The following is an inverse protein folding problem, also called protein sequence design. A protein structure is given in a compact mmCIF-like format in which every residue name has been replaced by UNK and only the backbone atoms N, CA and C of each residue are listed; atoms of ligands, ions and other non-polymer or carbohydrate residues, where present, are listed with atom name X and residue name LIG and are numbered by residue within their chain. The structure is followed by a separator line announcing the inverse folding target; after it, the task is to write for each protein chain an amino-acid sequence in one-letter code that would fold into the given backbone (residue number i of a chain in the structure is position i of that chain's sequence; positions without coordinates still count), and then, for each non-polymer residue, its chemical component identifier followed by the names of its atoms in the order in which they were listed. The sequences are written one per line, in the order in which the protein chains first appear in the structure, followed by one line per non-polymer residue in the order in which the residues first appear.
data_IF_720498479726
#
_entry.id   IF_720498479726
#
_cell.length_a   1.000
_cell.length_b   1.000
_cell.length_c   1.000
_cell.angle_alpha   90.00
_cell.angle_beta   90.00
_cell.angle_gamma   90.00
#
_symmetry.space_group_name_H-M   'P 1'
#
loop_
_entity.id
_entity.type
_entity.pdbx_description
1 polymer ?
#
# COMPACT_ATOMS: atom_id res chain seq x y z
N UNK A 1 -103.26 28.29 4.31
CA UNK A 1 -102.83 29.28 3.21
C UNK A 1 -101.43 29.07 3.55
N UNK A 2 -100.35 28.38 2.45
CA UNK A 2 -99.05 28.34 2.49
C UNK A 2 -98.47 27.65 3.38
N UNK A 3 -97.11 26.52 3.47
CA UNK A 3 -96.73 25.85 2.86
C UNK A 3 -94.96 25.94 3.43
N UNK A 4 -94.43 24.85 3.25
CA UNK A 4 -93.01 25.45 4.08
C UNK A 4 -92.26 24.16 4.65
N UNK A 5 -92.64 23.35 3.86
CA UNK A 5 -91.90 21.72 4.40
C UNK A 5 -90.33 21.86 3.02
N UNK A 6 -89.38 22.06 3.45
CA UNK A 6 -87.94 21.72 3.64
C UNK A 6 -87.48 20.96 3.05
N UNK A 7 -87.15 20.02 1.95
CA UNK A 7 -86.85 18.47 1.74
C UNK A 7 -85.20 18.62 1.44
N UNK A 8 -84.78 18.26 2.44
CA UNK A 8 -83.15 17.94 2.74
C UNK A 8 -83.04 16.75 1.38
N UNK A 9 -82.15 17.01 0.77
CA UNK A 9 -81.69 15.95 0.09
C UNK A 9 -80.36 15.72 0.30
N UNK A 10 -80.04 14.65 1.00
CA UNK A 10 -79.08 13.40 1.99
C UNK A 10 -78.49 13.02 -0.08
N UNK A 11 -77.34 13.43 -1.08
CA UNK A 11 -76.66 12.91 -1.90
C UNK A 11 -75.93 11.94 -0.99
N UNK A 12 -75.86 10.97 -1.24
CA UNK A 12 -75.50 10.06 -1.30
C UNK A 12 -74.41 9.99 -2.15
N UNK A 13 -72.90 10.28 -2.09
CA UNK A 13 -71.83 10.20 -2.61
C UNK A 13 -71.62 8.78 -3.11
N UNK A 14 -71.66 8.45 -4.28
CA UNK A 14 -71.06 7.15 -4.71
C UNK A 14 -69.41 6.69 -4.10
N UNK A 15 -69.47 6.14 -3.39
CA UNK A 15 -68.12 5.36 -2.78
C UNK A 15 -68.00 4.55 -4.13
N UNK A 16 -67.01 4.83 -4.63
CA UNK A 16 -66.33 3.71 -6.18
C UNK A 16 -65.09 3.00 -4.88
N UNK A 17 -65.93 1.84 -5.37
CA UNK A 17 -64.71 0.51 -4.84
C UNK A 17 -63.81 0.23 -5.66
N UNK A 18 -62.84 0.22 -5.00
CA UNK A 18 -61.36 0.09 -5.69
C UNK A 18 -61.71 -1.81 -7.23
N UNK A 19 -61.15 -1.65 -8.27
CA UNK A 19 -61.45 -2.54 -9.04
C UNK A 19 -60.31 -3.21 -8.93
N UNK A 20 -60.43 -4.22 -9.63
CA UNK A 20 -59.10 -5.51 -9.77
C UNK A 20 -58.11 -5.48 -10.81
N UNK A 21 -58.44 -4.41 -11.87
CA UNK A 21 -57.25 -4.12 -12.54
C UNK A 21 -56.31 -2.88 -11.68
N UNK A 22 -57.02 -1.92 -10.62
CA UNK A 22 -56.29 -1.20 -9.98
C UNK A 22 -55.26 -1.78 -9.15
N UNK A 23 -55.75 -2.80 -8.49
CA UNK A 23 -55.38 -3.57 -7.66
C UNK A 23 -53.84 -4.11 -8.62
N UNK A 24 -53.70 -5.62 -9.33
CA UNK A 24 -53.37 -5.67 -10.36
C UNK A 24 -52.28 -4.46 -11.04
N UNK A 25 -52.50 -3.52 -11.20
CA UNK A 25 -51.23 -2.21 -11.76
C UNK A 25 -50.91 -2.07 -11.11
N UNK A 26 -51.73 -1.55 -9.15
CA UNK A 26 -50.91 -1.20 -8.33
C UNK A 26 -49.58 -2.30 -7.88
N UNK A 27 -49.71 -3.54 -7.99
CA UNK A 27 -49.01 -4.15 -7.47
C UNK A 27 -47.64 -4.70 -8.61
N UNK A 28 -47.89 -4.33 -9.77
CA UNK A 28 -47.27 -3.99 -10.83
C UNK A 28 -46.14 -3.15 -11.08
N UNK A 29 -46.63 -2.11 -10.65
CA UNK A 29 -45.62 -1.24 -10.63
C UNK A 29 -44.65 -1.25 -9.24
N UNK A 30 -45.38 -1.55 -7.80
CA UNK A 30 -44.85 -2.06 -6.54
C UNK A 30 -43.64 -2.67 -6.70
N UNK A 31 -43.77 -4.13 -7.67
CA UNK A 31 -42.98 -4.61 -7.90
C UNK A 31 -41.95 -4.09 -8.55
N UNK A 32 -41.80 -3.42 -9.90
CA UNK A 32 -40.86 -2.80 -10.46
C UNK A 32 -40.40 -2.08 -10.04
N UNK A 33 -40.93 -0.89 -9.03
CA UNK A 33 -39.90 -0.19 -7.92
C UNK A 33 -39.20 -0.67 -6.89
N UNK A 34 -39.93 -2.02 -6.24
CA UNK A 34 -39.01 -2.74 -5.73
C UNK A 34 -37.71 -3.17 -6.16
N UNK A 35 -38.16 -3.67 -7.13
CA UNK A 35 -36.82 -3.97 -8.31
C UNK A 35 -35.84 -3.44 -8.60
N UNK A 36 -36.34 -2.10 -8.95
CA UNK A 36 -35.16 -1.22 -9.37
C UNK A 36 -34.57 -0.43 -7.55
N UNK A 37 -35.11 -0.11 -6.40
CA UNK A 37 -34.64 -0.15 -5.43
C UNK A 37 -33.64 -1.08 -4.74
N UNK A 38 -34.07 -2.56 -5.37
CA UNK A 38 -33.21 -3.50 -4.78
C UNK A 38 -31.60 -3.50 -5.72
N UNK A 39 -31.87 -3.22 -7.43
CA UNK A 39 -30.30 -3.02 -7.94
C UNK A 39 -29.78 -1.79 -7.45
N UNK A 40 -29.90 -0.38 -7.27
CA UNK A 40 -29.64 0.11 -6.69
C UNK A 40 -29.16 0.40 -5.23
N UNK A 41 -29.56 -0.53 -4.28
CA UNK A 41 -28.69 -0.94 -3.38
C UNK A 41 -27.87 -1.47 -3.35
N UNK A 42 -28.06 -2.57 -4.19
CA UNK A 42 -26.63 -3.60 -4.45
C UNK A 42 -25.54 -2.74 -5.41
N UNK A 43 -25.98 -1.89 -6.02
CA UNK A 43 -24.92 -0.94 -6.68
C UNK A 43 -24.46 0.09 -5.54
N UNK A 44 -24.79 0.36 -4.76
CA UNK A 44 -24.25 1.35 -3.92
C UNK A 44 -23.35 0.52 -2.44
N UNK A 45 -23.86 -0.83 -2.36
CA UNK A 45 -23.05 -1.65 -1.88
C UNK A 45 -21.77 -2.13 -2.55
N UNK A 46 -21.78 -2.69 -3.52
CA UNK A 46 -20.55 -2.80 -4.47
C UNK A 46 -19.48 -1.89 -4.43
N UNK A 47 -20.03 -0.78 -4.87
CA UNK A 47 -19.35 0.26 -5.04
C UNK A 47 -18.49 0.86 -3.49
N UNK A 48 -19.00 0.67 -2.53
CA UNK A 48 -18.78 1.20 -0.53
C UNK A 48 -17.83 -0.33 -1.01
N UNK A 49 -17.95 -1.23 -1.34
CA UNK A 49 -16.78 -2.67 -0.98
C UNK A 49 -15.82 -2.33 -1.34
N UNK A 50 -15.50 -1.94 -3.16
CA UNK A 50 -14.51 -1.57 -4.00
C UNK A 50 -13.88 -0.42 -3.24
N UNK A 51 -14.40 0.18 -2.99
CA UNK A 51 -13.77 2.05 -2.03
C UNK A 51 -12.77 1.41 -1.22
N UNK A 52 -14.03 0.50 -0.16
CA UNK A 52 -13.14 0.02 1.46
C UNK A 52 -11.68 -0.30 0.31
N UNK A 53 -11.68 -1.51 -0.02
CA UNK A 53 -10.56 -2.39 -0.69
C UNK A 53 -9.68 -0.99 -1.45
N UNK A 54 -10.15 -0.52 -1.94
CA UNK A 54 -9.12 0.30 -2.54
C UNK A 54 -8.46 1.34 -1.44
N UNK A 55 -8.76 2.07 -0.80
CA UNK A 55 -8.85 2.65 0.50
C UNK A 55 -7.50 1.64 1.27
N UNK A 56 -7.72 0.81 2.00
CA UNK A 56 -6.69 -0.23 2.41
C UNK A 56 -5.50 -0.74 1.82
N UNK A 57 -5.63 -0.63 0.38
CA UNK A 57 -4.17 -0.46 -0.23
C UNK A 57 -3.55 0.56 -0.55
N UNK A 58 -3.73 2.03 -0.20
CA UNK A 58 -3.39 3.07 -0.80
C UNK A 58 -2.71 3.72 0.95
N UNK A 59 -3.36 3.08 2.08
CA UNK A 59 -3.11 3.26 3.38
C UNK A 59 -1.93 2.10 3.63
N UNK A 60 -1.97 0.97 2.69
CA UNK A 60 -0.49 0.19 2.88
C UNK A 60 0.79 0.60 2.20
N UNK A 61 0.22 1.11 0.88
CA UNK A 61 1.32 2.08 0.33
C UNK A 61 2.05 3.01 1.22
N UNK A 62 1.34 3.71 1.80
CA UNK A 62 1.70 5.25 2.23
C UNK A 62 2.25 4.51 3.59
N UNK A 63 1.85 3.68 4.51
CA UNK A 63 2.91 3.01 5.46
C UNK A 63 4.22 2.39 4.92
N UNK A 64 4.42 1.81 3.70
CA UNK A 64 5.37 1.08 3.14
C UNK A 64 6.31 2.35 2.85
N UNK A 65 6.00 3.58 2.51
CA UNK A 65 6.90 4.31 1.86
C UNK A 65 6.99 5.04 3.05
N UNK A 66 6.39 5.76 4.33
CA UNK A 66 6.91 6.18 5.45
C UNK A 66 7.93 5.51 5.72
N UNK A 67 7.99 4.13 6.19
CA UNK A 67 9.23 2.97 6.37
C UNK A 67 10.28 2.92 5.58
N UNK A 68 9.89 2.99 4.33
CA UNK A 68 11.53 3.27 3.24
C UNK A 68 11.86 4.28 3.37
N UNK A 69 11.52 5.50 3.55
CA UNK A 69 11.96 6.46 3.42
C UNK A 69 12.43 7.15 5.12
N UNK A 70 12.12 6.41 6.08
CA UNK A 70 12.24 6.26 7.32
C UNK A 70 14.27 5.87 7.43
N UNK A 71 14.16 4.76 6.89
CA UNK A 71 15.13 3.33 6.41
C UNK A 71 16.43 4.12 5.51
N UNK A 72 16.15 5.08 4.68
CA UNK A 72 17.05 5.35 3.90
C UNK A 72 17.47 6.74 4.17
N UNK A 73 16.38 7.54 5.19
CA UNK A 73 17.33 8.62 5.57
C UNK A 73 17.97 8.22 6.87
N UNK A 74 17.79 7.44 7.51
CA UNK A 74 18.83 6.97 8.50
C UNK A 74 20.34 6.25 8.43
N UNK A 75 20.52 6.10 6.92
CA UNK A 75 21.27 5.29 6.61
C UNK A 75 23.06 5.55 6.53
N UNK A 76 23.17 4.68 6.95
CA UNK A 76 25.08 5.07 7.84
C UNK A 76 26.20 3.91 7.04
N UNK A 77 27.28 4.75 7.11
CA UNK A 77 28.26 4.54 6.01
C UNK A 77 28.87 3.57 7.35
N UNK A 78 28.32 1.95 7.80
CA UNK A 78 28.95 0.90 8.41
C UNK A 78 28.93 -0.08 7.61
N UNK A 79 30.02 -0.68 7.51
CA UNK A 79 29.97 -1.95 6.99
C UNK A 79 29.40 -3.40 8.08
N UNK A 80 28.52 -4.20 7.42
CA UNK A 80 28.21 -5.27 7.85
C UNK A 80 28.64 -6.59 7.67
N UNK A 81 29.04 -7.65 8.83
CA UNK A 81 29.77 -9.02 9.14
C UNK A 81 28.47 -10.24 8.80
N UNK A 82 29.09 -10.60 7.55
CA UNK A 82 28.33 -11.82 7.04
C UNK A 82 28.67 -12.87 7.83
N UNK A 83 29.61 -12.90 8.83
CA UNK A 83 29.07 -14.15 10.33
C UNK A 83 30.33 -15.23 9.30
N UNK A 84 30.87 -15.21 8.29
CA UNK A 84 31.80 -16.39 7.56
C UNK A 84 33.25 -15.52 7.56
N UNK A 85 32.94 -14.23 8.29
CA UNK A 85 34.63 -13.40 7.86
C UNK A 85 34.65 -12.34 6.98
N UNK A 86 33.46 -12.37 5.95
CA UNK A 86 33.38 -11.35 5.16
C UNK A 86 32.81 -9.78 5.47
N UNK A 87 33.24 -8.54 5.05
CA UNK A 87 32.86 -7.74 5.31
C UNK A 87 31.62 -7.36 4.22
N UNK A 88 29.75 -7.10 4.45
CA UNK A 88 29.76 -6.29 3.51
C UNK A 88 29.41 -5.21 3.31
N UNK A 89 29.36 -4.60 2.11
CA UNK A 89 29.40 -2.85 2.03
C UNK A 89 27.96 -2.52 2.75
N UNK A 90 28.52 -1.14 3.54
CA UNK A 90 27.31 -0.29 3.80
C UNK A 90 25.96 -0.24 2.89
N UNK A 91 25.76 -0.07 2.02
CA UNK A 91 24.93 -0.14 0.79
C UNK A 91 25.14 -0.78 -0.06
N UNK A 92 24.20 -1.94 -0.90
CA UNK A 92 24.57 -3.05 -2.10
C UNK A 92 23.30 -3.21 -2.31
N UNK A 93 23.24 -3.48 -3.38
CA UNK A 93 22.21 -4.47 -4.53
C UNK A 93 22.63 -5.54 -4.40
N UNK A 94 21.76 -6.53 -4.11
CA UNK A 94 21.13 -7.49 -4.87
C UNK A 94 20.92 -8.39 -5.74
N UNK A 95 22.28 -8.20 -7.09
CA UNK A 95 21.74 -8.58 -8.55
C UNK A 95 21.22 -9.90 -8.49
N UNK A 96 21.22 -10.86 -8.07
CA UNK A 96 20.66 -12.10 -7.72
C UNK A 96 19.18 -12.44 -7.52
N UNK A 97 18.45 -11.58 -6.32
CA UNK A 97 17.19 -11.14 -5.92
C UNK A 97 16.44 -9.49 -6.34
N UNK A 98 17.08 -9.35 -6.93
CA UNK A 98 16.46 -7.59 -7.12
C UNK A 98 16.26 -7.29 -5.72
N UNK A 99 17.20 -7.31 -4.87
CA UNK A 99 17.17 -6.51 -3.48
C UNK A 99 18.25 -5.65 -3.20
N UNK A 100 17.64 -5.04 -1.78
CA UNK A 100 18.87 -3.75 -1.61
C UNK A 100 18.94 -3.89 -0.33
N UNK A 101 20.42 -3.82 -0.08
CA UNK A 101 20.92 -3.93 1.72
C UNK A 101 21.36 -2.93 2.29
N UNK A 102 21.55 -2.35 3.31
CA UNK A 102 21.92 -1.61 4.09
C UNK A 102 21.85 -1.01 4.87
N UNK A 103 22.98 -0.59 5.65
CA UNK A 103 22.84 -0.30 7.08
C UNK A 103 22.65 0.97 7.46
N UNK A 104 21.53 0.96 8.66
CA UNK A 104 20.74 2.19 9.68
C UNK A 104 21.01 2.02 10.57
N UNK A 105 21.04 3.44 11.23
CA UNK A 105 20.54 3.96 12.54
C UNK A 105 19.68 4.06 12.96
N UNK A 106 19.06 4.57 14.38
CA UNK A 106 17.92 5.32 14.52
C UNK A 106 16.69 4.34 15.22
N UNK A 107 16.95 2.86 15.24
CA UNK A 107 16.67 1.72 16.20
C UNK A 107 16.76 2.14 17.78
N UNK A 108 15.79 1.69 18.16
CA UNK A 108 16.33 1.64 19.98
C UNK A 108 17.53 1.00 20.36
N UNK A 109 17.77 1.11 21.30
CA UNK A 109 18.72 1.12 21.78
C UNK A 109 18.35 -0.02 23.01
N UNK A 110 18.24 -2.05 23.01
CA UNK A 110 17.88 -2.72 23.36
C UNK A 110 19.35 -3.57 23.89
N UNK A 111 19.18 -4.76 24.84
CA UNK A 111 20.53 -5.55 25.20
C UNK A 111 21.09 -6.32 24.39
N UNK A 112 19.75 -6.35 22.97
CA UNK A 112 19.96 -7.58 22.15
C UNK A 112 20.84 -6.59 20.59
N UNK A 113 20.68 -5.26 21.11
CA UNK A 113 21.39 -4.61 19.98
C UNK A 113 21.85 -2.87 20.69
N UNK A 114 22.50 -2.84 21.36
CA UNK A 114 22.96 -2.07 22.42
C UNK A 114 23.59 -0.53 21.07
N UNK A 115 24.06 -1.07 20.13
CA UNK A 115 24.00 0.20 19.29
C UNK A 115 22.95 0.82 18.76
N UNK A 116 21.57 -0.05 17.88
CA UNK A 116 20.43 0.71 17.76
C UNK A 116 21.08 0.60 16.08
N UNK A 117 21.76 0.15 15.93
CA UNK A 117 22.12 -0.09 14.19
C UNK A 117 21.72 -1.24 13.79
N UNK A 118 21.50 -1.23 12.40
CA UNK A 118 20.77 -2.75 11.87
C UNK A 118 21.02 -2.62 10.69
N UNK A 119 21.16 -4.24 9.76
CA UNK A 119 21.54 -4.22 8.33
C UNK A 119 19.58 -4.56 8.39
N UNK A 120 19.44 -3.53 6.84
CA UNK A 120 17.97 -3.63 6.46
C UNK A 120 18.55 -4.55 4.96
N UNK A 121 17.23 -5.21 4.83
CA UNK A 121 17.29 -5.92 3.44
C UNK A 121 15.55 -5.89 3.24
N UNK A 122 15.66 -5.55 1.62
CA UNK A 122 14.48 -4.86 0.91
C UNK A 122 14.20 -6.25 -0.20
N UNK A 123 13.12 -7.19 0.01
CA UNK A 123 13.44 -7.86 -1.21
C UNK A 123 11.65 -8.04 -1.89
N UNK A 124 11.43 -8.92 -2.64
CA UNK A 124 10.35 -9.24 -3.24
C UNK A 124 10.35 -11.33 -2.55
N UNK A 125 9.10 -11.41 -2.24
CA UNK A 125 9.06 -12.84 -1.98
C UNK A 125 8.58 -14.03 -3.13
N UNK A 126 8.55 -15.06 -3.01
CA UNK A 126 7.94 -15.52 -3.65
C UNK A 126 6.51 -15.29 -4.27
N UNK A 127 5.36 -14.69 -3.16
CA UNK A 127 3.81 -14.45 -3.23
C UNK A 127 3.67 -12.94 -3.45
N UNK A 128 4.86 -12.20 -4.52
CA UNK A 128 4.75 -10.82 -4.52
C UNK A 128 4.67 -10.17 -3.84
N UNK A 129 5.22 -10.25 -2.41
CA UNK A 129 5.10 -9.12 -1.45
C UNK A 129 6.38 -7.92 -0.87
N UNK A 130 6.66 -6.83 -1.23
CA UNK A 130 7.34 -6.25 -0.34
C UNK A 130 7.96 -6.66 0.81
N UNK A 131 9.18 -7.07 0.96
CA UNK A 131 9.17 -7.57 2.55
C UNK A 131 10.61 -6.73 2.80
N UNK A 132 10.65 -6.44 4.45
CA UNK A 132 11.63 -5.76 5.03
C UNK A 132 11.95 -7.03 5.65
N UNK A 133 13.73 -7.07 5.84
CA UNK A 133 14.08 -7.92 6.78
C UNK A 133 14.72 -7.28 7.44
N UNK A 134 15.49 -7.37 9.04
CA UNK A 134 16.49 -6.85 9.72
C UNK A 134 17.13 -7.32 10.61
N UNK A 135 18.33 -7.51 11.01
CA UNK A 135 19.58 -7.63 11.78
C UNK A 135 19.68 -6.74 12.44
N UNK A 136 19.91 -6.81 13.74
CA UNK A 136 21.32 -5.75 14.73
C UNK A 136 22.56 -6.08 14.04
N UNK A 137 23.32 -4.71 13.45
CA UNK A 137 24.25 -4.74 12.90
C UNK A 137 25.49 -5.69 13.63
N UNK A 138 25.66 -6.32 14.89
CA UNK A 138 26.52 -7.33 15.15
C UNK A 138 25.51 -8.60 15.15
N UNK A 139 24.79 -8.64 14.72
CA UNK A 139 24.07 -10.20 14.59
C UNK A 139 24.82 -10.98 13.28
N UNK A 140 24.47 -11.89 13.25
CA UNK A 140 25.39 -13.17 11.96
C UNK A 140 24.36 -13.16 11.68
N UNK A 141 23.89 -13.51 10.17
CA UNK A 141 22.77 -13.91 9.37
C UNK A 141 23.06 -15.54 9.56
N UNK A 142 24.19 -16.44 10.00
CA UNK A 142 24.07 -17.61 10.64
C UNK A 142 23.25 -17.89 11.63
N UNK A 143 23.19 -17.16 11.90
CA UNK A 143 22.68 -17.47 14.18
C UNK A 143 21.17 -16.91 13.81
N UNK A 144 20.73 -16.00 12.90
CA UNK A 144 19.46 -15.03 12.88
C UNK A 144 18.71 -15.14 11.34
N UNK A 145 17.85 -15.47 11.36
CA UNK A 145 17.42 -15.07 10.05
C UNK A 145 16.83 -13.64 10.05
N UNK A 146 17.00 -12.91 10.96
CA UNK A 146 15.88 -11.49 10.86
C UNK A 146 15.11 -11.41 11.71
N UNK A 147 14.76 -10.35 11.44
CA UNK A 147 13.26 -9.84 11.63
C UNK A 147 12.70 -9.26 10.60
N UNK A 148 11.58 -10.38 9.85
CA UNK A 148 11.21 -10.32 8.70
C UNK A 148 9.66 -9.09 8.65
N UNK A 149 9.20 -8.67 7.98
CA UNK A 149 8.03 -8.02 7.98
C UNK A 149 7.33 -7.45 6.33
N UNK A 150 6.50 -7.85 5.77
CA UNK A 150 5.47 -7.64 4.46
C UNK A 150 5.33 -6.14 5.03
N UNK A 151 5.78 -5.23 3.74
CA UNK A 151 5.16 -3.99 4.38
C UNK A 151 4.15 -3.52 3.01
N UNK A 152 4.06 -4.24 1.92
CA UNK A 152 2.88 -4.04 1.13
C UNK A 152 2.71 -5.40 -0.08
N UNK A 153 1.77 -5.74 -0.76
CA UNK A 153 1.53 -7.11 -1.17
C UNK A 153 1.14 -6.38 -2.42
N UNK A 154 1.10 -7.16 -3.55
CA UNK A 154 0.55 -7.35 -4.87
C UNK A 154 1.54 -6.17 -5.45
N UNK A 155 2.89 -6.55 -5.25
CA UNK A 155 4.24 -6.02 -5.60
C UNK A 155 4.96 -6.11 -6.88
N UNK A 156 4.47 -5.63 -8.17
CA UNK A 156 5.14 -6.24 -9.76
C UNK A 156 6.24 -6.32 -9.37
N UNK A 157 7.38 -4.71 -9.22
CA UNK A 157 8.82 -4.89 -9.54
C UNK A 157 9.19 -3.65 -8.13
N UNK A 158 10.08 -3.63 -7.49
CA UNK A 158 10.75 -2.52 -7.09
C UNK A 158 11.81 -2.43 -7.56
N UNK A 159 12.24 -0.70 -7.78
CA UNK A 159 13.45 -0.55 -8.55
C UNK A 159 14.24 0.22 -7.79
N UNK A 160 15.41 -0.22 -7.35
CA UNK A 160 16.55 0.83 -6.76
C UNK A 160 17.48 1.70 -7.47
N UNK A 161 16.90 2.96 -8.13
CA UNK A 161 18.41 3.48 -8.73
C UNK A 161 19.16 4.24 -8.23
N UNK A 162 20.62 4.35 -8.11
CA UNK A 162 21.39 4.99 -7.87
C UNK A 162 22.34 5.99 -8.58
N UNK A 163 22.02 7.07 -7.63
CA UNK A 163 23.23 8.17 -8.29
C UNK A 163 24.30 8.12 -7.71
N UNK A 164 25.47 7.68 -9.20
CA UNK A 164 27.25 7.81 -8.70
C UNK A 164 27.69 9.38 -8.26
N UNK A 165 28.93 9.47 -8.04
CA UNK A 165 29.96 10.32 -8.20
C UNK A 165 30.10 11.28 -9.53
N UNK A 166 29.74 10.44 -10.50
CA UNK A 166 29.70 10.80 -11.86
C UNK A 166 28.06 11.30 -12.46
N UNK A 167 27.36 11.27 -11.73
CA UNK A 167 26.22 11.55 -11.87
C UNK A 167 24.90 10.65 -12.79
N UNK A 168 25.58 9.63 -12.79
CA UNK A 168 25.02 8.71 -14.03
C UNK A 168 24.09 7.85 -13.06
N UNK A 169 22.65 7.31 -13.22
CA UNK A 169 22.04 6.65 -12.32
C UNK A 169 22.17 4.83 -13.06
N UNK A 170 22.29 4.47 -11.67
CA UNK A 170 22.43 2.77 -11.77
C UNK A 170 21.43 2.17 -11.37
N UNK A 171 20.82 1.09 -11.35
CA UNK A 171 19.88 0.30 -10.82
C UNK A 171 21.04 -0.62 -9.91
N UNK A 172 22.83 -1.16 -10.24
CA UNK A 172 23.23 -1.70 -9.22
C UNK A 172 23.94 -0.64 -8.54
N UNK A 173 24.27 -1.16 -7.40
CA UNK A 173 24.85 -0.39 -6.27
C UNK A 173 25.95 -1.68 -5.85
N UNK A 174 27.35 -1.07 -5.60
CA UNK A 174 28.31 -0.25 -6.64
C UNK A 174 28.22 -0.63 -8.11
N UNK A 175 28.10 0.69 -8.93
CA UNK A 175 27.86 0.49 -10.16
C UNK A 175 28.74 -0.73 -10.77
N UNK A 176 28.67 -1.49 -11.53
CA UNK A 176 29.38 -2.86 -12.22
C UNK A 176 30.53 -2.48 -12.85
N UNK A 177 30.67 -1.37 -13.48
CA UNK A 177 31.86 -0.85 -14.25
C UNK A 177 32.76 -0.21 -13.69
N UNK A 178 32.27 0.36 -12.06
CA UNK A 178 33.19 1.28 -11.31
C UNK A 178 33.50 0.85 -10.16
N UNK A 179 35.01 0.37 -10.23
CA UNK A 179 35.88 -0.45 -9.28
C UNK A 179 35.82 0.50 -7.83
N UNK A 180 36.17 2.00 -8.41
CA UNK A 180 36.27 2.64 -7.31
C UNK A 180 35.17 3.81 -6.74
N UNK A 181 34.07 3.02 -7.03
CA UNK A 181 32.24 3.60 -6.62
C UNK A 181 32.41 3.70 -4.97
N UNK A 182 31.78 5.25 -4.74
CA UNK A 182 31.75 4.96 -2.75
C UNK A 182 30.89 4.16 -2.12
N UNK A 183 30.82 4.14 -0.80
CA UNK A 183 30.90 3.33 -0.13
C UNK A 183 29.26 3.03 0.30
N UNK A 184 28.24 4.70 -0.39
CA UNK A 184 26.78 4.92 0.01
C UNK A 184 26.50 5.50 -1.57
N UNK A 185 25.61 5.65 -2.38
CA UNK A 185 25.36 6.74 -3.46
C UNK A 185 24.74 7.90 -2.87
N UNK A 186 24.78 8.81 -4.01
CA UNK A 186 24.55 10.47 -3.36
C UNK A 186 23.01 11.00 -3.56
N UNK A 187 22.37 9.64 -4.55
CA UNK A 187 20.47 9.95 -4.17
C UNK A 187 20.47 8.47 -4.78
N UNK A 188 18.90 8.26 -4.68
CA UNK A 188 18.43 6.97 -4.50
C UNK A 188 16.97 7.18 -5.00
N UNK A 189 16.62 6.69 -6.08
CA UNK A 189 15.72 6.81 -6.58
C UNK A 189 14.65 5.38 -6.27
N UNK A 190 13.84 5.24 -5.56
CA UNK A 190 12.69 4.11 -5.53
C UNK A 190 11.69 3.95 -6.44
N UNK A 191 11.09 3.48 -6.98
CA UNK A 191 9.91 3.12 -8.21
C UNK A 191 9.59 1.49 -7.36
N UNK A 192 8.02 1.76 -7.08
CA UNK A 192 7.73 0.91 -7.15
C UNK A 192 6.24 0.62 -8.03
N UNK A 193 5.94 -0.72 -8.46
CA UNK A 193 5.14 -1.30 -9.59
C UNK A 193 4.38 -1.99 -8.88
N UNK A 194 3.10 -1.97 -8.59
CA UNK A 194 2.23 -3.18 -8.84
C UNK A 194 1.53 -3.93 -9.77
N UNK A 195 0.47 -4.98 -9.02
CA UNK A 195 0.53 -5.59 -10.14
C UNK A 195 -0.78 -5.26 -11.52
N UNK A 196 -1.80 -4.42 -10.48
CA UNK A 196 -2.56 -3.42 -11.56
C UNK A 196 -2.03 -2.32 -12.48
N UNK A 197 -1.00 -2.67 -12.26
CA UNK A 197 0.09 -1.51 -12.92
C UNK A 197 0.18 -0.21 -12.61
N UNK A 198 0.01 0.42 -11.60
CA UNK A 198 0.22 1.60 -11.24
C UNK A 198 1.13 1.88 -10.56
N UNK A 199 2.17 2.71 -10.17
CA UNK A 199 3.45 2.70 -10.39
C UNK A 199 3.57 4.56 -9.38
N UNK A 200 4.76 4.32 -8.70
CA UNK A 200 4.80 5.32 -7.76
C UNK A 200 6.17 5.62 -7.36
N UNK A 201 6.67 6.34 -7.49
CA UNK A 201 8.50 7.05 -7.08
C UNK A 201 8.70 7.89 -6.05
N UNK A 202 9.76 8.17 -5.54
CA UNK A 202 10.33 8.87 -4.49
C UNK A 202 11.81 9.10 -4.94
N UNK A 203 12.33 9.89 -4.72
CA UNK A 203 14.06 10.34 -4.59
C UNK A 203 14.26 10.93 -2.90
N UNK A 204 15.54 10.19 -3.06
CA UNK A 204 16.14 10.41 -1.33
C UNK A 204 17.45 10.78 -1.55
N UNK A 205 17.73 11.89 -0.64
CA UNK A 205 19.07 11.92 -0.69
C UNK A 205 19.87 10.58 -0.06
N UNK A 206 20.91 10.52 -0.88
CA UNK A 206 21.61 9.60 0.12
C UNK A 206 22.54 10.38 1.44
N UNK A 207 23.80 9.43 1.64
CA UNK A 207 24.85 10.18 2.62
C UNK A 207 25.73 10.59 2.03
N UNK A 208 25.95 12.25 1.96
CA UNK A 208 27.29 12.66 1.30
C UNK A 208 28.44 12.46 2.73
N UNK A 209 29.55 11.96 2.83
CA UNK A 209 30.03 11.73 3.41
C UNK A 209 31.40 12.80 2.83
N UNK A 210 31.71 13.75 3.84
CA UNK A 210 32.47 15.07 3.60
C UNK A 210 33.70 14.54 3.86
#
# INVERSE_FOLDING_TARGET
MFSGRGKVALGFGRQGGFSLIEVVVSIGLLSIMSVMAYQALEVVMATNDRSHDTMSQQVNLRRAWAIIQRDLLHMRNRPFSDGLGQLERPYETDVSEFGVRFSRGGGPMLASNPSGLTRVYYSIDDSRNLVRTTWAITASPRYSDGNSRTLLSNVDEVIFEHLSEENEYSENWPPLNSPLAPMLPKMIRVVIILENGDSTSRLFPGVIVE
#
